data_IF_881265519292
#
_entry.id   IF_881265519292
#
_cell.length_a   1.000
_cell.length_b   1.000
_cell.length_c   1.000
_cell.angle_alpha   90.00
_cell.angle_beta   90.00
_cell.angle_gamma   90.00
#
_symmetry.space_group_name_H-M   'P 1'
#
loop_
_entity.id
_entity.type
_entity.pdbx_description
1 polymer ?
#
# COMPACT_ATOMS: atom_id res chain seq x y z
N UNK A 1 -5.05 0.82 -13.71
CA UNK A 1 -5.01 -1.05 -13.72
C UNK A 1 -6.37 -1.52 -12.86
N UNK A 2 -6.51 -2.85 -13.46
CA UNK A 2 -7.90 -3.44 -12.76
C UNK A 2 -7.49 -4.79 -12.03
N UNK A 3 -7.14 -5.32 -11.10
CA UNK A 3 -6.54 -6.09 -10.67
C UNK A 3 -7.69 -7.39 -10.49
N UNK A 4 -7.66 -8.52 -11.05
CA UNK A 4 -8.33 -10.16 -10.88
C UNK A 4 -8.33 -10.41 -9.78
N UNK A 5 -9.37 -11.06 -8.68
CA UNK A 5 -9.09 -11.78 -8.03
C UNK A 5 -8.26 -12.43 -7.13
N UNK A 6 -7.87 -13.58 -8.53
CA UNK A 6 -6.56 -14.15 -8.20
C UNK A 6 -5.80 -13.62 -8.06
N UNK A 7 -5.28 -12.38 -8.63
CA UNK A 7 -4.32 -11.60 -8.30
C UNK A 7 -4.07 -10.87 -7.16
N UNK A 8 -5.27 -10.32 -6.73
CA UNK A 8 -5.10 -9.43 -5.33
C UNK A 8 -4.96 -10.63 -4.22
N UNK A 9 -5.64 -11.96 -4.33
CA UNK A 9 -5.17 -12.67 -3.10
C UNK A 9 -3.33 -13.50 -3.47
N UNK A 10 -2.83 -13.54 -4.80
CA UNK A 10 -1.63 -13.83 -4.58
C UNK A 10 -0.78 -12.99 -3.95
N UNK A 11 -1.19 -11.47 -4.55
CA UNK A 11 0.20 -10.30 -3.65
C UNK A 11 -0.85 -10.45 -2.36
N UNK A 12 -1.75 -10.67 -2.19
CA UNK A 12 -2.18 -10.65 -0.49
C UNK A 12 -1.17 -11.44 0.21
N UNK A 13 -1.00 -13.11 -0.27
CA UNK A 13 -0.03 -14.28 0.14
C UNK A 13 1.09 -13.26 -0.14
N UNK A 14 1.85 -12.80 -0.96
CA UNK A 14 3.16 -12.53 -0.51
C UNK A 14 3.40 -11.42 -0.02
N UNK A 15 2.36 -10.67 0.19
CA UNK A 15 2.06 -9.26 1.45
C UNK A 15 2.46 -9.82 2.52
N UNK A 16 1.78 -11.00 3.28
CA UNK A 16 1.69 -11.74 4.50
C UNK A 16 2.78 -11.97 5.54
N UNK A 17 4.09 -12.17 4.92
CA UNK A 17 5.79 -11.84 5.57
C UNK A 17 6.11 -10.42 5.37
N UNK A 18 5.78 -9.64 4.70
CA UNK A 18 6.12 -8.28 4.78
C UNK A 18 5.91 -7.61 6.24
N UNK A 19 7.24 -6.89 6.00
CA UNK A 19 6.93 -5.65 7.03
C UNK A 19 6.52 -4.17 6.82
N UNK A 20 6.02 -3.48 7.58
CA UNK A 20 5.76 -2.37 6.93
C UNK A 20 7.41 -1.56 6.45
N UNK A 21 6.97 -1.02 5.46
CA UNK A 21 8.56 0.15 4.97
C UNK A 21 8.18 1.12 5.37
N UNK A 22 6.89 1.96 5.08
CA UNK A 22 6.64 2.66 5.55
C UNK A 22 5.95 3.34 7.03
N UNK A 23 6.18 4.01 7.78
CA UNK A 23 5.20 4.28 9.27
C UNK A 23 5.02 5.85 9.62
N UNK A 24 4.18 5.98 9.58
CA UNK A 24 3.54 7.61 9.96
C UNK A 24 3.87 7.87 10.98
N UNK A 25 4.12 8.96 11.62
CA UNK A 25 4.20 9.55 12.50
C UNK A 25 3.35 10.32 13.15
N UNK A 26 3.18 11.07 14.03
CA UNK A 26 2.04 11.73 14.82
C UNK A 26 1.65 13.01 13.83
N UNK A 27 2.34 13.41 13.12
CA UNK A 27 2.08 14.39 12.10
C UNK A 27 0.77 13.74 10.55
N UNK A 28 0.70 12.80 11.08
CA UNK A 28 -0.42 12.12 9.71
C UNK A 28 0.61 12.11 8.26
N UNK A 29 -0.45 12.53 7.39
CA UNK A 29 0.15 11.97 5.82
C UNK A 29 0.64 13.47 5.94
N UNK A 30 1.57 13.41 5.36
CA UNK A 30 2.80 14.78 5.12
C UNK A 30 2.86 14.70 3.73
N UNK A 31 3.19 15.71 2.86
CA UNK A 31 3.73 15.56 1.36
C UNK A 31 4.99 14.62 1.67
N UNK A 32 5.97 14.43 2.38
CA UNK A 32 7.60 14.05 2.71
C UNK A 32 6.76 12.55 2.65
N UNK A 33 5.68 12.24 3.26
CA UNK A 33 4.98 10.74 3.32
C UNK A 33 4.72 10.19 2.32
N UNK A 34 3.99 11.41 1.45
CA UNK A 34 3.39 10.38 0.13
C UNK A 34 4.65 10.26 -1.14
N UNK A 35 5.48 11.20 -1.02
CA UNK A 35 6.74 11.05 -1.72
C UNK A 35 7.57 9.56 -1.37
N UNK A 36 7.52 9.50 0.04
CA UNK A 36 8.57 8.14 0.73
C UNK A 36 7.51 7.20 0.37
N UNK A 37 5.99 7.20 0.30
CA UNK A 37 5.54 5.65 -0.12
C UNK A 37 5.31 5.68 -1.50
N UNK A 38 5.71 6.72 -2.64
CA UNK A 38 5.28 6.38 -3.73
C UNK A 38 7.15 5.95 -3.82
N UNK A 39 8.11 6.48 -3.78
CA UNK A 39 9.52 5.74 -3.92
C UNK A 39 9.53 4.36 -3.09
N UNK A 40 8.68 3.71 -2.48
CA UNK A 40 8.52 2.63 -1.87
C UNK A 40 8.21 1.93 -2.54
N UNK A 41 6.56 2.37 -3.68
CA UNK A 41 5.67 1.49 -4.70
C UNK A 41 6.99 1.29 -5.88
N UNK A 42 7.95 2.22 -6.16
CA UNK A 42 8.60 2.33 -7.26
C UNK A 42 9.63 0.64 -7.00
N UNK A 43 10.23 0.79 -5.93
CA UNK A 43 10.89 -0.11 -5.38
C UNK A 43 10.82 -1.49 -5.26
N UNK A 44 9.76 -1.67 -4.58
CA UNK A 44 9.00 -2.89 -4.38
C UNK A 44 7.70 -3.35 -4.89
N UNK A 45 6.91 -2.55 -5.67
CA UNK A 45 5.76 -2.91 -6.21
C UNK A 45 4.76 -3.20 -5.31
N UNK A 46 4.89 -4.19 -3.79
CA UNK A 46 3.79 -4.54 -2.71
C UNK A 46 4.76 -4.26 -2.04
N UNK A 47 3.58 -2.85 -0.74
CA UNK A 47 4.40 -2.79 0.29
C UNK A 47 3.65 -2.54 1.62
N UNK A 48 3.59 -2.64 2.44
CA UNK A 48 2.62 -2.13 3.73
C UNK A 48 3.28 -0.59 4.20
N UNK A 49 2.16 -0.21 4.64
CA UNK A 49 2.29 0.99 5.56
C UNK A 49 1.64 1.36 6.81
N UNK A 50 1.68 1.75 7.49
CA UNK A 50 1.48 1.59 9.21
C UNK A 50 1.15 2.97 9.55
N UNK A 51 -0.12 2.82 10.12
CA UNK A 51 -0.08 4.60 10.46
C UNK A 51 -0.92 4.48 12.01
N UNK A 52 -0.61 4.65 13.08
CA UNK A 52 -0.98 4.49 14.15
C UNK A 52 -1.61 5.65 14.62
N UNK A 53 -2.83 5.66 13.94
CA UNK A 53 -4.16 6.01 15.28
C UNK A 53 -5.44 4.85 15.21
N UNK A 54 -5.91 5.06 16.35
CA UNK A 54 -6.92 4.33 17.21
C UNK A 54 -8.09 5.06 16.12
N UNK A 55 -8.74 5.77 15.72
CA UNK A 55 -9.70 6.72 15.11
C UNK A 55 -9.82 5.48 13.85
N UNK A 56 -10.67 5.26 13.88
CA UNK A 56 -11.09 4.58 12.58
C UNK A 56 -11.49 5.23 11.15
N UNK A 57 -12.06 6.54 11.40
CA UNK A 57 -12.22 7.70 10.14
C UNK A 57 -11.23 8.10 10.15
N UNK A 58 -10.46 8.92 10.66
CA UNK A 58 -9.33 9.53 10.42
C UNK A 58 -8.23 8.59 9.45
N UNK A 59 -8.17 7.06 10.22
CA UNK A 59 -7.56 6.12 9.68
C UNK A 59 -7.99 5.77 7.74
N UNK A 60 -8.98 5.82 7.59
CA UNK A 60 -9.69 5.44 6.65
C UNK A 60 -9.55 6.81 5.60
N UNK A 61 -9.65 7.83 6.46
CA UNK A 61 -9.56 9.25 5.33
C UNK A 61 -7.93 9.11 4.62
N UNK A 62 -7.07 8.85 5.73
CA UNK A 62 -5.49 8.81 5.33
C UNK A 62 -5.36 7.52 4.37
N UNK A 63 -6.04 6.60 4.66
CA UNK A 63 -5.75 5.20 3.66
C UNK A 63 -6.20 5.47 2.10
N UNK A 64 -7.58 6.11 2.15
CA UNK A 64 -8.13 6.77 0.94
C UNK A 64 -7.09 8.28 0.30
N UNK A 65 -6.60 9.02 0.70
CA UNK A 65 -5.55 9.64 0.82
C UNK A 65 -4.43 8.97 -0.69
N UNK A 66 -3.72 8.34 0.39
CA UNK A 66 -2.72 7.57 -0.08
C UNK A 66 -2.79 6.74 -1.29
N UNK A 67 -4.15 6.07 -1.37
CA UNK A 67 -4.44 5.33 -2.47
C UNK A 67 -5.14 7.07 -3.54
N UNK A 68 -5.35 7.71 -3.46
CA UNK A 68 -5.45 9.25 -4.55
C UNK A 68 -3.85 9.85 -4.68
N UNK A 69 -3.30 9.61 -3.90
CA UNK A 69 -2.11 10.31 -4.77
C UNK A 69 -0.97 9.69 -4.81
N UNK A 70 -1.15 8.12 -4.38
CA UNK A 70 -0.32 7.28 -5.18
C UNK A 70 -0.43 6.79 -6.43
N UNK A 71 -1.88 6.70 -6.31
CA UNK A 71 -2.71 5.90 -7.77
C UNK A 71 -2.23 4.24 -7.59
N UNK A 72 -1.87 4.19 -6.16
CA UNK A 72 -1.90 2.56 -5.97
C UNK A 72 -3.36 1.99 -5.64
N UNK A 73 -3.28 0.91 -5.98
CA UNK A 73 -4.27 -0.27 -5.36
C UNK A 73 -3.91 -0.83 -4.26
N UNK A 74 -5.07 -0.62 -3.47
CA UNK A 74 -5.41 -0.90 -2.50
C UNK A 74 -6.17 -2.45 -1.96
N UNK A 75 -5.26 -3.22 -1.40
CA UNK A 75 -5.37 -4.97 -1.48
C UNK A 75 -5.94 -5.07 -0.45
N UNK A 76 -5.69 -4.58 0.68
CA UNK A 76 -6.20 -5.14 2.17
C UNK A 76 -6.02 -4.20 3.05
N UNK A 77 -6.59 -4.30 4.03
CA UNK A 77 -6.32 -3.23 5.89
C UNK A 77 -6.06 -4.27 6.73
N UNK A 78 -4.94 -4.74 7.72
CA UNK A 78 -4.78 -5.03 8.75
C UNK A 78 -4.72 -4.74 9.72
N UNK A 79 -6.00 -4.00 11.03
CA UNK A 79 -5.73 -3.68 11.88
C UNK A 79 -5.78 -2.03 11.63
N UNK A 80 -4.21 -1.45 11.71
CA UNK A 80 -3.21 -0.51 11.40
C UNK A 80 -2.77 -0.11 10.26
N UNK A 81 -2.79 -1.26 9.27
CA UNK A 81 -1.34 -1.22 8.56
C UNK A 81 -2.51 -1.55 6.99
N UNK A 82 -2.09 -0.82 5.48
CA UNK A 82 -2.65 -0.90 4.85
C UNK A 82 -1.63 -1.49 3.96
N UNK A 83 -2.05 -2.71 3.07
CA UNK A 83 -1.44 -3.37 1.56
C UNK A 83 -1.47 -2.84 0.10
N UNK A 84 -0.76 -2.10 0.17
CA UNK A 84 -0.44 -1.29 -1.40
C UNK A 84 0.34 -2.47 -2.72
N UNK A 85 -0.58 -1.99 -3.88
CA UNK A 85 0.37 -2.65 -4.80
C UNK A 85 0.23 -1.45 -5.78
N UNK A 86 1.31 -1.20 -6.91
CA UNK A 86 1.32 -0.43 -7.74
C UNK A 86 2.91 -1.06 -8.45
N UNK A 87 2.63 -1.50 -9.90
CA UNK A 87 3.16 -2.33 -10.85
C UNK A 87 4.42 -0.85 -11.28
N UNK A 88 5.86 -0.92 -11.28
CA UNK A 88 6.73 -0.55 -11.39
C UNK A 88 6.51 -0.74 -13.29
N UNK A 89 7.64 -0.21 -14.10
CA UNK A 89 7.86 -0.19 -15.45
C UNK A 89 8.63 -1.46 -15.37
N UNK A 90 9.35 -2.23 -14.32
CA UNK A 90 10.68 -3.11 -14.51
C UNK A 90 9.90 -4.26 -14.19
N UNK A 91 8.21 -4.47 -14.02
CA UNK A 91 7.41 -5.59 -13.34
C UNK A 91 8.16 -6.51 -12.33
N UNK A 92 8.49 -6.17 -10.93
CA UNK A 92 9.26 -7.01 -10.26
C UNK A 92 9.05 -8.17 -9.71
N UNK A 93 7.40 -7.68 -10.00
CA UNK A 93 6.49 -8.82 -9.51
C UNK A 93 5.33 -9.25 -10.21
N UNK A 94 6.14 -10.90 -10.87
CA UNK A 94 4.92 -11.29 -12.24
C UNK A 94 3.31 -11.59 -11.48
N UNK A 95 2.27 -11.43 -11.85
CA UNK A 95 1.08 -11.61 -11.39
C UNK A 95 0.83 -12.93 -12.32
N UNK A 96 0.06 -13.90 -11.57
CA UNK A 96 -0.57 -14.82 -12.40
C UNK A 96 -1.36 -14.19 -13.64
N UNK A 97 -1.63 -15.47 -14.64
CA UNK A 97 -2.38 -15.29 -15.20
C UNK A 97 -4.11 -14.84 -14.76
N UNK A 98 -4.71 -14.40 -15.27
CA UNK A 98 -6.32 -13.77 -14.90
C UNK A 98 -7.11 -14.86 -14.54
#
# INVERSE_FOLDING_TARGET
MTLSNKQKQFLKGLAHSRKPVVLLGSNGLTEGVVVEISNALDIHELIKVKVPTEDRETKNLIFEAIVRETGAIKLQTIGHIIVLFRQSDDKKIELPRR
#
